data_IF_685545878205
#
_entry.id   IF_685545878205
#
_cell.length_a   1.000
_cell.length_b   1.000
_cell.length_c   1.000
_cell.angle_alpha   90.00
_cell.angle_beta   90.00
_cell.angle_gamma   90.00
#
_symmetry.space_group_name_H-M   'P 1'
#
loop_
_entity.id
_entity.type
_entity.pdbx_description
1 polymer ?
#
# COMPACT_ATOMS: atom_id res chain seq x y z
N UNK A 1 7.41 7.77 26.38
CA UNK A 1 7.02 6.56 26.47
C UNK A 1 8.11 5.97 25.01
N UNK A 2 8.87 5.22 24.99
CA UNK A 2 9.92 4.98 24.04
C UNK A 2 9.08 4.12 22.71
N UNK A 3 9.24 5.13 21.58
CA UNK A 3 9.01 4.87 20.04
C UNK A 3 9.03 3.47 19.75
N UNK A 4 9.63 2.57 20.20
CA UNK A 4 10.40 0.80 20.40
C UNK A 4 8.78 0.21 20.47
N UNK A 5 7.88 0.65 21.20
CA UNK A 5 6.83 -0.61 21.84
C UNK A 5 5.84 -0.39 20.72
N UNK A 6 5.50 1.09 19.89
CA UNK A 6 4.95 1.32 18.52
C UNK A 6 4.95 -0.03 17.70
N UNK A 7 6.38 -0.22 17.66
CA UNK A 7 7.12 -0.91 16.13
C UNK A 7 6.81 -2.60 16.54
N UNK A 8 6.65 -3.18 17.56
CA UNK A 8 6.96 -4.37 17.71
C UNK A 8 5.89 -5.54 17.21
N UNK A 9 4.72 -4.64 16.86
CA UNK A 9 3.13 -5.36 16.99
C UNK A 9 2.96 -5.40 15.21
N UNK A 10 3.78 -4.65 14.77
CA UNK A 10 3.53 -4.20 13.29
C UNK A 10 4.36 -5.74 12.12
N UNK A 11 3.91 -6.82 12.27
CA UNK A 11 4.39 -7.59 11.34
C UNK A 11 3.97 -8.14 10.14
N UNK A 12 2.58 -7.57 9.74
CA UNK A 12 2.16 -8.22 8.17
C UNK A 12 2.60 -6.81 7.02
N UNK A 13 2.12 -7.47 5.92
CA UNK A 13 2.42 -6.83 5.16
C UNK A 13 1.48 -7.04 4.18
N UNK A 14 0.71 -5.37 3.82
CA UNK A 14 -0.91 -5.46 3.70
C UNK A 14 -0.68 -5.27 1.76
N UNK A 15 -1.57 -5.43 0.96
CA UNK A 15 -1.63 -5.09 -0.36
C UNK A 15 -2.78 -4.83 -1.35
N UNK A 16 -2.38 -3.57 -2.03
CA UNK A 16 -3.59 -3.18 -2.87
C UNK A 16 -3.36 -3.39 -4.31
N UNK A 17 -3.62 -4.28 -5.27
CA UNK A 17 -2.98 -4.51 -6.54
C UNK A 17 -3.92 -5.34 -7.68
N UNK A 18 -4.35 -5.16 -8.57
CA UNK A 18 -4.54 -6.55 -9.47
C UNK A 18 -4.45 -8.00 -9.37
N UNK A 19 -5.16 -8.73 -9.51
CA UNK A 19 -4.93 -10.27 -9.48
C UNK A 19 -3.67 -10.94 -9.43
N UNK A 20 -2.75 -10.45 -10.48
CA UNK A 20 -1.70 -11.21 -10.71
C UNK A 20 -0.43 -10.85 -9.79
N UNK A 21 -0.68 -9.62 -9.11
CA UNK A 21 -0.04 -9.07 -8.18
C UNK A 21 -0.16 -10.01 -6.96
N UNK A 22 -1.36 -9.56 -6.58
CA UNK A 22 -1.89 -10.08 -5.84
C UNK A 22 -1.42 -12.12 -5.41
N UNK A 23 -2.23 -12.68 -6.89
CA UNK A 23 -1.38 -13.85 -6.47
C UNK A 23 -0.16 -14.47 -6.04
N UNK A 24 0.53 -13.38 -6.82
CA UNK A 24 2.29 -13.85 -6.85
C UNK A 24 2.18 -13.63 -5.32
N UNK A 25 1.90 -12.03 -4.48
CA UNK A 25 2.31 -12.11 -2.90
C UNK A 25 1.53 -12.83 -1.71
N UNK A 26 0.41 -13.53 -2.29
CA UNK A 26 -0.29 -14.78 -1.47
C UNK A 26 0.53 -16.23 -1.75
N UNK A 27 1.22 -16.15 -3.10
CA UNK A 27 1.95 -17.53 -2.97
C UNK A 27 3.56 -17.47 -2.03
N UNK A 28 3.70 -15.92 -1.84
CA UNK A 28 5.07 -15.62 -1.17
C UNK A 28 4.44 -15.96 0.66
N UNK A 29 3.42 -16.01 1.00
CA UNK A 29 2.81 -16.20 1.82
C UNK A 29 2.23 -15.25 2.93
N UNK A 30 2.00 -13.77 2.15
CA UNK A 30 1.89 -12.70 3.36
C UNK A 30 0.25 -12.42 3.09
N UNK A 31 -0.47 -13.32 2.76
CA UNK A 31 -1.76 -13.56 2.85
C UNK A 31 -2.32 -13.81 4.37
N UNK A 32 -3.07 -12.66 5.06
CA UNK A 32 -3.74 -12.91 6.37
C UNK A 32 -4.96 -12.86 6.27
N UNK A 33 -5.94 -13.51 7.17
CA UNK A 33 -7.61 -13.15 7.59
C UNK A 33 -7.50 -13.10 9.09
N UNK A 34 -7.58 -11.50 9.80
CA UNK A 34 -7.80 -11.85 11.19
C UNK A 34 -8.94 -12.61 11.48
N UNK A 35 -9.02 -12.64 12.75
CA UNK A 35 -10.40 -13.59 13.68
C UNK A 35 -11.77 -13.06 13.16
N UNK A 36 -12.05 -11.71 12.63
CA UNK A 36 -13.45 -11.46 12.11
C UNK A 36 -13.27 -11.21 10.37
N UNK A 37 -12.78 -12.21 9.71
CA UNK A 37 -12.84 -12.30 8.38
C UNK A 37 -12.10 -11.26 7.27
N UNK A 38 -11.30 -10.22 8.28
CA UNK A 38 -10.69 -9.28 7.44
C UNK A 38 -9.47 -9.92 6.94
N UNK A 39 -9.73 -9.46 5.30
CA UNK A 39 -8.34 -9.37 4.23
C UNK A 39 -7.15 -8.23 4.45
N UNK A 40 -5.91 -8.72 4.88
CA UNK A 40 -4.71 -8.38 4.44
C UNK A 40 -4.25 -7.62 2.71
N UNK A 41 -5.67 -7.42 1.99
CA UNK A 41 -5.31 -7.92 0.73
C UNK A 41 -6.91 -7.08 0.26
N UNK A 42 -6.38 -6.47 -1.09
CA UNK A 42 -7.87 -5.58 -1.94
C UNK A 42 -7.31 -6.19 -3.64
N UNK A 43 -7.75 -6.86 -3.77
CA UNK A 43 -7.73 -7.18 -5.75
C UNK A 43 -8.73 -5.88 -6.27
N UNK A 44 -7.88 -5.59 -7.12
CA UNK A 44 -8.43 -4.47 -8.12
C UNK A 44 -8.59 -4.89 -9.44
N UNK A 45 -9.85 -4.59 -10.23
CA UNK A 45 -10.25 -4.79 -10.90
C UNK A 45 -10.50 -3.45 -11.68
N UNK A 46 -10.94 -3.53 -13.35
CA UNK A 46 -11.58 -2.42 -14.16
C UNK A 46 -12.95 -1.79 -13.30
N UNK A 47 -13.86 -2.97 -12.68
CA UNK A 47 -14.89 -2.59 -12.25
C UNK A 47 -15.16 -2.12 -10.47
N UNK A 48 -13.84 -2.48 -9.94
CA UNK A 48 -13.65 -2.19 -8.71
C UNK A 48 -13.86 -0.12 -8.14
N UNK A 49 -14.77 0.19 -7.89
CA UNK A 49 -14.96 1.66 -7.87
C UNK A 49 -13.68 2.36 -6.97
N UNK A 50 -13.21 3.65 -7.26
CA UNK A 50 -12.13 4.01 -6.67
C UNK A 50 -12.60 4.08 -4.66
N UNK A 51 -13.86 4.44 -4.61
CA UNK A 51 -14.22 4.50 -3.18
C UNK A 51 -14.04 3.31 -2.34
N UNK A 52 -13.73 2.12 -3.15
CA UNK A 52 -13.55 0.80 -1.99
C UNK A 52 -12.20 0.83 -2.39
N UNK A 53 -11.13 1.21 -3.25
CA UNK A 53 -9.92 1.51 -2.90
C UNK A 53 -9.19 2.51 -2.11
N UNK A 54 -10.06 3.84 -2.06
CA UNK A 54 -10.01 4.85 -0.78
C UNK A 54 -10.11 4.11 0.71
N UNK A 55 -11.09 2.92 0.67
CA UNK A 55 -12.04 2.34 1.86
C UNK A 55 -10.61 1.61 2.32
N UNK A 56 -10.20 0.70 1.41
CA UNK A 56 -9.27 -0.29 1.95
C UNK A 56 -7.93 0.23 2.17
N UNK A 57 -7.26 1.51 1.38
CA UNK A 57 -6.51 2.30 1.97
C UNK A 57 -6.12 2.82 3.54
N UNK A 58 -7.64 3.36 3.19
CA UNK A 58 -8.05 4.02 4.79
C UNK A 58 -7.56 2.69 5.75
N UNK A 59 -8.49 1.85 5.85
CA UNK A 59 -8.38 0.39 6.90
C UNK A 59 -7.02 -0.03 6.80
N UNK A 60 -6.54 -0.71 5.73
CA UNK A 60 -4.68 -0.36 6.01
C UNK A 60 -3.48 0.17 6.54
N UNK A 61 -4.18 1.49 6.64
CA UNK A 61 -3.28 2.64 7.27
C UNK A 61 -3.94 2.71 8.81
N UNK A 62 -4.46 2.54 9.32
CA UNK A 62 -5.13 2.68 10.51
C UNK A 62 -4.86 1.45 11.16
N UNK A 63 -4.73 0.31 10.36
CA UNK A 63 -4.44 -1.78 11.50
C UNK A 63 -2.92 -0.91 12.03
N UNK A 64 -3.36 -1.56 13.40
CA UNK A 64 -1.70 -1.37 14.59
C UNK A 64 -0.86 -2.38 14.09
N UNK A 65 -1.14 -3.69 13.41
CA UNK A 65 -0.49 -5.03 13.06
C UNK A 65 0.33 -4.91 11.42
N UNK A 66 -0.27 -3.76 11.07
CA UNK A 66 0.55 -3.83 9.54
C UNK A 66 2.04 -2.90 9.51
N UNK A 67 2.92 -3.27 8.80
CA UNK A 67 3.93 -2.68 8.80
C UNK A 67 4.50 -2.37 7.37
N UNK A 68 3.87 -2.65 6.19
CA UNK A 68 4.64 -2.06 4.72
C UNK A 68 2.70 -2.39 4.28
N UNK A 69 2.62 -1.51 3.64
CA UNK A 69 1.55 -1.53 2.59
C UNK A 69 2.07 -1.69 1.16
N UNK A 70 1.75 -2.24 0.22
CA UNK A 70 2.44 -2.73 -1.07
C UNK A 70 0.84 -1.83 -1.83
N UNK A 71 1.14 -0.89 -3.07
CA UNK A 71 0.64 -0.77 -3.66
C UNK A 71 0.76 -0.55 -5.10
N UNK A 72 0.20 -1.33 -6.25
CA UNK A 72 0.61 -1.05 -7.65
C UNK A 72 0.41 0.67 -7.39
N UNK A 73 1.08 0.58 -8.37
CA UNK A 73 1.29 2.14 -9.17
C UNK A 73 0.38 2.59 -9.81
N UNK A 74 -0.30 1.87 -11.13
CA UNK A 74 -1.59 2.18 -11.87
C UNK A 74 -2.41 2.43 -10.60
N UNK A 75 -2.80 1.89 -9.63
CA UNK A 75 -3.76 1.80 -9.05
C UNK A 75 -3.37 3.16 -7.68
N UNK A 76 -2.47 3.55 -7.40
CA UNK A 76 -1.90 4.29 -6.63
C UNK A 76 -2.50 5.57 -7.28
N UNK A 77 -1.97 5.27 -8.50
CA UNK A 77 -2.93 6.87 -9.12
C UNK A 77 -4.41 7.43 -9.60
N UNK A 78 -5.31 6.29 -9.16
CA UNK A 78 -6.33 6.53 -9.12
C UNK A 78 -6.82 7.27 -7.69
N UNK A 79 -5.92 6.99 -6.70
CA UNK A 79 -6.29 7.60 -5.43
C UNK A 79 -5.35 8.60 -4.92
N UNK A 80 -4.38 9.20 -5.67
CA UNK A 80 -3.06 10.14 -5.27
C UNK A 80 -3.67 11.19 -5.05
N UNK A 81 -4.62 11.86 -4.64
CA UNK A 81 -4.81 12.87 -3.29
C UNK A 81 -4.83 12.35 -2.02
N UNK A 82 -5.10 11.03 -2.22
CA UNK A 82 -5.45 10.12 -0.49
C UNK A 82 -4.07 9.71 -0.06
N UNK A 83 -3.40 9.24 -0.75
CA UNK A 83 -1.53 9.11 -0.64
C UNK A 83 -0.93 10.30 -0.36
N UNK A 84 -1.07 11.43 -1.35
CA UNK A 84 -0.35 12.56 -0.73
C UNK A 84 -0.54 13.35 0.30
N UNK A 85 -2.03 12.83 0.96
CA UNK A 85 -2.42 13.27 2.22
C UNK A 85 -1.56 12.45 3.72
N UNK A 86 -1.19 11.47 3.10
CA UNK A 86 -0.65 9.98 3.82
C UNK A 86 0.81 10.20 4.42
N UNK A 87 1.32 11.04 5.99
CA UNK A 87 2.22 11.51 6.03
C UNK A 87 2.84 10.77 7.19
N UNK A 88 1.63 9.69 7.50
CA UNK A 88 2.55 8.78 8.92
C UNK A 88 3.71 7.97 8.14
N UNK A 89 4.48 7.46 9.19
CA UNK A 89 5.57 6.62 8.89
C UNK A 89 5.19 5.56 9.24
N UNK A 90 3.79 5.20 9.51
CA UNK A 90 4.01 3.53 9.81
C UNK A 90 2.20 3.48 9.04
N UNK A 91 1.60 2.59 8.55
CA UNK A 91 2.50 1.45 7.79
C UNK A 91 3.35 1.95 6.58
N UNK A 92 4.46 1.63 5.86
CA UNK A 92 5.60 2.27 5.25
C UNK A 92 4.73 1.93 3.83
N UNK A 93 4.37 3.28 3.09
CA UNK A 93 4.02 2.89 1.71
C UNK A 93 4.71 2.80 0.17
N UNK A 94 4.34 1.78 -0.17
CA UNK A 94 5.64 1.42 -1.51
C UNK A 94 4.60 1.18 -2.54
N UNK A 95 4.82 2.35 -3.96
CA UNK A 95 4.51 1.75 -5.09
C UNK A 95 5.36 0.98 -6.04
N UNK A 96 4.28 -0.49 -6.36
CA UNK A 96 5.07 -1.56 -7.04
C UNK A 96 5.17 -1.75 -8.17
N UNK A 97 5.37 -1.65 -9.79
CA UNK A 97 5.26 -2.23 -10.70
C UNK A 97 4.24 -3.53 -10.96
N UNK A 98 3.35 -3.45 -11.68
CA UNK A 98 2.36 -4.71 -12.10
C UNK A 98 2.73 -5.03 -13.56
N UNK A 99 2.65 -6.40 -14.06
CA UNK A 99 2.56 -6.71 -15.18
C UNK A 99 2.74 -6.15 -16.29
N UNK A 100 1.61 -5.45 -16.57
CA UNK A 100 0.91 -5.15 -17.51
C UNK A 100 1.20 -3.68 -17.60
N UNK A 101 1.65 -2.95 -16.66
CA UNK A 101 2.03 -1.86 -15.83
C UNK A 101 3.31 -0.85 -15.49
N UNK A 102 4.46 -0.90 -16.23
CA UNK A 102 6.00 -0.58 -15.69
C UNK A 102 5.48 0.37 -14.85
N UNK A 103 7.05 0.63 -13.82
CA UNK A 103 6.57 1.61 -13.32
C UNK A 103 7.58 3.11 -13.78
N UNK A 104 6.71 4.05 -13.63
CA UNK A 104 7.22 4.96 -13.75
C UNK A 104 7.61 5.69 -12.47
N UNK A 105 9.12 6.58 -12.71
CA UNK A 105 9.65 7.01 -11.60
C UNK A 105 9.12 8.47 -11.49
N UNK A 106 9.12 9.10 -12.08
CA UNK A 106 8.10 10.51 -12.02
C UNK A 106 6.91 10.83 -11.74
N UNK A 107 5.76 9.52 -11.34
CA UNK A 107 4.87 9.40 -10.66
C UNK A 107 4.92 9.25 -9.18
N UNK A 108 6.14 8.37 -8.98
CA UNK A 108 6.34 8.08 -7.11
C UNK A 108 6.64 9.08 -6.63
N UNK A 109 5.66 9.42 -5.53
CA UNK A 109 5.35 10.10 -4.53
C UNK A 109 7.07 10.22 -3.42
N UNK A 110 7.57 9.26 -2.92
CA UNK A 110 8.83 9.11 -2.41
C UNK A 110 9.95 9.41 -3.52
N UNK A 111 10.45 9.03 -4.60
CA UNK A 111 11.19 9.81 -5.33
C UNK A 111 10.95 11.05 -5.74
N UNK A 112 9.52 11.49 -5.95
CA UNK A 112 9.92 13.10 -5.88
C UNK A 112 9.91 14.00 -4.75
N UNK A 113 9.80 13.52 -3.76
CA UNK A 113 10.19 13.95 -2.26
C UNK A 113 11.68 14.06 -2.06
N UNK A 114 12.49 12.65 -2.50
CA UNK A 114 13.88 12.91 -2.87
C UNK A 114 14.63 13.81 -4.09
N UNK A 115 13.94 14.03 -5.32
CA UNK A 115 13.99 15.13 -5.70
C UNK A 115 14.32 16.17 -5.78
N UNK A 116 12.90 16.67 -4.57
CA UNK A 116 12.87 17.79 -4.50
C UNK A 116 14.16 17.86 -2.71
N UNK A 117 14.37 16.77 -2.29
CA UNK A 117 15.34 17.20 -1.20
C UNK A 117 16.80 17.28 -1.96
N UNK A 118 17.10 17.22 -2.71
CA UNK A 118 18.43 16.84 -3.76
C UNK A 118 18.64 18.43 -4.58
N UNK A 119 17.28 18.76 -4.41
CA UNK A 119 17.45 20.43 -5.14
C UNK A 119 17.32 20.36 -6.58
N UNK A 120 17.00 18.99 -7.14
CA UNK A 120 16.21 18.76 -8.83
C UNK A 120 14.77 19.11 -8.87
#
# INVERSE_FOLDING_TARGET
MSNATQYRDRSLIATIGDEDTITGLLLAGTGHIDGRGKKNFLVVDSKTPVSTIESAFAEFTERSDIAILLINQHVAEMIRPTIEKYQQAFPALLEIPAKDHPYDPSKDSVLKAVKKHLGE
#
